data_IF_991816775753
#
_entry.id   IF_991816775753
#
_cell.length_a   1.000
_cell.length_b   1.000
_cell.length_c   1.000
_cell.angle_alpha   90.00
_cell.angle_beta   90.00
_cell.angle_gamma   90.00
#
_symmetry.space_group_name_H-M   'P 1'
#
loop_
_entity.id
_entity.type
_entity.pdbx_description
1 polymer ?
#
# COMPACT_ATOMS: atom_id res chain seq x y z
N UNK A 1 15.92 -28.56 -1.85
CA UNK A 1 15.57 -28.69 -3.02
C UNK A 1 14.35 -27.81 -3.23
N UNK A 2 14.42 -26.39 -3.55
CA UNK A 2 12.76 -25.76 -3.55
C UNK A 2 12.17 -26.14 -4.42
N UNK A 3 10.99 -26.32 -4.31
CA UNK A 3 10.10 -26.88 -5.44
C UNK A 3 9.49 -25.71 -6.01
N UNK A 4 9.78 -25.56 -7.21
CA UNK A 4 9.19 -24.29 -7.92
C UNK A 4 8.29 -24.25 -7.93
N UNK A 5 7.17 -24.19 -7.10
CA UNK A 5 5.92 -23.90 -6.53
C UNK A 5 5.06 -23.33 -8.53
N UNK A 6 4.87 -24.95 -9.40
CA UNK A 6 3.89 -24.63 -10.85
C UNK A 6 3.19 -23.46 -10.21
N UNK A 7 2.93 -22.34 -10.13
CA UNK A 7 1.38 -21.32 -10.08
C UNK A 7 0.92 -22.04 -11.65
N UNK A 8 -0.83 -22.55 -10.82
CA UNK A 8 -1.48 -22.77 -11.82
C UNK A 8 -1.82 -21.70 -12.97
N UNK A 9 -2.04 -22.22 -14.58
CA UNK A 9 -1.66 -21.69 -15.55
C UNK A 9 -3.14 -20.56 -15.51
N UNK A 10 -3.96 -20.94 -15.01
CA UNK A 10 -5.24 -20.20 -14.56
C UNK A 10 -5.13 -19.09 -14.02
N UNK A 11 -3.83 -18.96 -12.66
CA UNK A 11 -3.61 -18.27 -11.96
C UNK A 11 -3.10 -16.66 -12.56
N UNK A 12 -2.03 -17.38 -13.59
CA UNK A 12 -1.49 -16.54 -14.92
C UNK A 12 -2.49 -15.86 -15.62
N UNK A 13 -2.88 -16.32 -15.98
CA UNK A 13 -4.04 -15.86 -16.88
C UNK A 13 -4.86 -14.80 -16.46
N UNK A 14 -5.34 -15.22 -15.11
CA UNK A 14 -6.47 -14.27 -14.38
C UNK A 14 -5.32 -12.83 -14.00
N UNK A 15 -4.15 -12.75 -14.10
CA UNK A 15 -3.16 -11.73 -13.04
C UNK A 15 -3.28 -11.09 -14.68
N UNK A 16 -2.66 -11.63 -15.65
CA UNK A 16 -2.55 -11.08 -16.67
C UNK A 16 -3.99 -10.13 -16.86
N UNK A 17 -5.19 -11.17 -17.56
CA UNK A 17 -6.83 -10.62 -17.20
C UNK A 17 -6.72 -9.34 -16.98
N UNK A 18 -6.01 -8.94 -15.54
CA UNK A 18 -6.32 -7.85 -14.44
C UNK A 18 -5.75 -6.73 -14.86
N UNK A 19 -4.29 -7.27 -15.29
CA UNK A 19 -3.39 -6.06 -15.79
C UNK A 19 -4.26 -5.68 -16.83
N UNK A 20 -4.88 -6.19 -17.75
CA UNK A 20 -5.46 -5.22 -19.04
C UNK A 20 -6.76 -4.67 -18.65
N UNK A 21 -6.68 -4.57 -17.11
CA UNK A 21 -8.62 -3.85 -16.57
C UNK A 21 -9.40 -5.00 -16.56
N UNK A 22 -9.16 -6.19 -16.83
CA UNK A 22 -10.50 -7.29 -17.23
C UNK A 22 -10.70 -8.10 -16.13
N UNK A 23 -11.50 -8.76 -15.73
CA UNK A 23 -11.90 -10.57 -14.73
C UNK A 23 -11.01 -11.09 -15.64
N UNK A 24 -11.00 -12.12 -14.89
CA UNK A 24 -11.04 -13.92 -15.68
C UNK A 24 -11.83 -14.48 -16.23
N UNK A 25 -12.96 -13.54 -16.38
CA UNK A 25 -14.08 -14.18 -17.21
C UNK A 25 -14.20 -13.02 -18.79
N UNK A 26 -13.31 -12.06 -18.41
CA UNK A 26 -13.18 -10.95 -19.93
C UNK A 26 -14.14 -9.32 -19.42
N UNK A 27 -14.53 -9.45 -18.32
CA UNK A 27 -15.45 -8.22 -18.07
C UNK A 27 -14.68 -7.08 -17.60
N UNK A 28 -15.17 -6.02 -17.57
CA UNK A 28 -14.34 -4.95 -17.63
C UNK A 28 -14.57 -5.03 -15.81
N UNK A 29 -13.30 -4.77 -15.20
CA UNK A 29 -12.83 -4.34 -13.96
C UNK A 29 -13.77 -2.71 -13.64
N UNK A 30 -14.35 -2.59 -12.62
CA UNK A 30 -14.20 -1.05 -11.85
C UNK A 30 -13.80 -0.92 -10.50
N UNK A 31 -12.83 0.69 -10.67
CA UNK A 31 -12.56 0.42 -8.82
C UNK A 31 -13.73 0.75 -8.06
N UNK A 32 -13.74 0.71 -6.76
CA UNK A 32 -14.38 0.85 -5.70
C UNK A 32 -13.31 1.04 -4.74
N UNK A 33 -13.68 1.99 -3.74
CA UNK A 33 -12.94 2.04 -2.28
C UNK A 33 -13.63 1.43 -0.65
N UNK A 34 -13.25 0.63 -0.10
CA UNK A 34 -14.06 0.17 1.34
C UNK A 34 -12.94 1.01 2.14
N UNK A 35 -13.73 2.11 3.24
CA UNK A 35 -13.39 2.42 4.17
C UNK A 35 -13.76 1.18 5.74
N UNK A 36 -12.91 1.11 6.20
CA UNK A 36 -13.12 -0.03 7.99
C UNK A 36 -12.73 1.04 8.67
N UNK A 37 -13.46 0.84 9.85
CA UNK A 37 -12.95 1.09 11.84
C UNK A 37 -12.71 0.06 12.23
N UNK A 38 -11.40 -0.50 12.69
CA UNK A 38 -11.92 -1.25 13.75
C UNK A 38 -11.23 -0.71 15.02
N UNK A 39 -11.55 -1.22 16.04
CA UNK A 39 -11.77 -0.98 17.73
C UNK A 39 -10.08 -0.89 18.26
N UNK A 40 -9.57 -0.14 18.47
CA UNK A 40 -9.77 1.22 19.54
C UNK A 40 -10.45 2.25 18.47
N UNK A 41 -9.25 2.69 17.57
CA UNK A 41 -8.85 3.60 16.73
C UNK A 41 -8.43 3.76 15.22
N UNK A 42 -8.58 2.11 14.57
CA UNK A 42 -7.82 1.91 13.42
C UNK A 42 -8.96 2.08 12.19
N UNK A 43 -7.94 2.61 11.29
CA UNK A 43 -9.06 3.47 10.13
C UNK A 43 -7.93 2.38 9.09
N UNK A 44 -8.82 1.83 8.06
CA UNK A 44 -8.15 1.02 6.99
C UNK A 44 -9.18 1.51 5.80
N UNK A 45 -8.18 1.59 4.64
CA UNK A 45 -8.60 1.88 3.46
C UNK A 45 -8.41 0.86 2.01
N UNK A 46 -8.91 -0.05 1.65
CA UNK A 46 -8.62 -0.87 0.84
C UNK A 46 -9.02 -0.37 -0.68
N UNK A 47 -8.46 -0.26 -1.95
CA UNK A 47 -8.56 -0.20 -2.90
C UNK A 47 -9.06 -1.47 -3.74
N UNK A 48 -9.73 -1.93 -4.31
CA UNK A 48 -10.84 -3.14 -5.13
C UNK A 48 -11.05 -2.84 -6.23
N UNK A 49 -10.80 -3.22 -7.23
CA UNK A 49 -10.89 -3.06 -8.74
C UNK A 49 -12.16 -5.05 -8.90
N UNK A 50 -13.19 -4.83 -9.24
CA UNK A 50 -14.31 -5.72 -9.08
C UNK A 50 -15.10 -5.67 -10.44
N UNK A 51 -15.57 -6.61 -11.05
CA UNK A 51 -16.71 -6.39 -11.95
C UNK A 51 -17.85 -7.22 -11.42
N UNK A 52 -17.91 -7.27 -10.25
CA UNK A 52 -18.95 -6.78 -9.32
C UNK A 52 -19.24 -6.16 -8.22
N UNK A 53 -19.33 -5.31 -7.89
CA UNK A 53 -19.24 -4.06 -6.86
C UNK A 53 -20.13 -4.68 -5.78
N UNK A 54 -21.22 -5.20 -6.00
CA UNK A 54 -22.43 -5.65 -5.10
C UNK A 54 -21.95 -7.01 -4.22
N UNK A 55 -20.99 -7.95 -5.10
CA UNK A 55 -20.68 -9.36 -4.54
C UNK A 55 -19.54 -8.62 -4.29
N UNK A 56 -18.49 -7.91 -4.00
CA UNK A 56 -17.27 -7.71 -3.70
C UNK A 56 -17.61 -6.90 -2.49
N UNK A 57 -18.66 -5.83 -2.40
CA UNK A 57 -19.19 -5.18 -1.06
C UNK A 57 -19.66 -6.16 -0.34
N UNK A 58 -20.40 -6.93 -0.52
CA UNK A 58 -21.32 -8.38 0.34
C UNK A 58 -19.98 -9.15 1.20
N UNK A 59 -19.37 -9.24 0.18
CA UNK A 59 -18.30 -10.71 0.63
C UNK A 59 -16.79 -10.06 1.88
N UNK A 60 -16.62 -8.63 1.15
CA UNK A 60 -15.58 -8.09 1.94
C UNK A 60 -16.29 -7.58 3.21
N UNK A 61 -17.83 -6.96 3.68
CA UNK A 61 -17.97 -6.67 4.25
C UNK A 61 -18.44 -7.84 5.52
N UNK A 62 -18.33 -9.12 4.65
CA UNK A 62 -18.39 -10.11 5.49
C UNK A 62 -17.54 -10.59 6.94
N UNK A 63 -16.18 -10.28 5.68
CA UNK A 63 -14.70 -10.16 6.11
C UNK A 63 -14.28 -9.35 7.42
N UNK A 64 -14.82 -8.26 7.49
CA UNK A 64 -14.93 -6.98 8.24
C UNK A 64 -15.46 -6.97 9.50
N UNK A 65 -16.82 -7.46 9.30
CA UNK A 65 -17.64 -7.88 10.48
C UNK A 65 -17.17 -9.42 11.17
N UNK A 66 -16.60 -10.31 10.74
CA UNK A 66 -15.96 -11.27 10.86
C UNK A 66 -14.77 -10.87 12.05
N UNK A 67 -13.84 -9.96 11.62
CA UNK A 67 -12.86 -9.01 12.55
C UNK A 67 -13.50 -8.49 13.51
N UNK A 68 -14.37 -8.27 13.54
CA UNK A 68 -15.13 -7.08 14.72
C UNK A 68 -14.77 -5.54 14.22
N UNK A 69 -14.50 -5.31 13.04
CA UNK A 69 -14.48 -4.35 12.07
C UNK A 69 -16.20 -3.67 11.57
N UNK A 70 -16.02 -2.42 11.33
CA UNK A 70 -16.94 -1.36 10.26
C UNK A 70 -16.72 -1.21 9.14
N UNK A 71 -17.67 -1.07 8.33
CA UNK A 71 -17.34 -0.27 7.08
C UNK A 71 -17.83 1.10 7.66
N UNK A 72 -17.15 2.41 7.13
CA UNK A 72 -17.28 3.62 7.83
C UNK A 72 -16.22 4.05 7.33
N UNK A 73 -16.67 6.06 7.19
CA UNK A 73 -15.57 6.26 6.39
C UNK A 73 -14.79 6.63 7.50
N UNK A 74 -13.39 6.57 6.90
CA UNK A 74 -11.82 6.71 7.75
C UNK A 74 -11.14 7.55 6.58
N UNK A 75 -11.77 8.12 5.30
CA UNK A 75 -10.87 8.83 4.73
C UNK A 75 -10.27 10.02 5.50
N UNK A 76 -10.58 10.64 5.86
CA UNK A 76 -9.96 12.05 7.00
C UNK A 76 -8.90 11.34 8.16
N UNK A 77 -8.45 10.11 8.16
CA UNK A 77 -6.98 9.67 8.52
C UNK A 77 -5.96 9.24 7.36
N UNK A 78 -6.34 9.69 6.26
CA UNK A 78 -4.96 9.84 5.33
C UNK A 78 -5.53 10.96 4.32
N UNK A 79 -3.96 11.09 3.40
CA UNK A 79 -3.97 11.92 2.28
C UNK A 79 -3.86 10.90 0.73
N UNK A 80 -4.29 11.88 0.12
CA UNK A 80 -3.62 11.01 -1.09
C UNK A 80 -2.43 11.72 -1.73
N UNK A 81 -1.15 10.70 -1.59
CA UNK A 81 -0.18 11.40 -2.01
C UNK A 81 0.79 10.46 -3.21
N UNK A 82 1.82 11.22 -3.65
CA UNK A 82 2.51 10.08 -4.54
C UNK A 82 3.40 10.14 -4.12
N UNK A 83 3.86 8.60 -4.28
CA UNK A 83 4.97 8.11 -4.16
C UNK A 83 6.22 7.51 -5.00
N UNK A 84 7.04 7.75 -4.70
CA UNK A 84 8.19 6.92 -5.42
C UNK A 84 9.59 6.20 -4.77
N UNK A 85 9.82 5.60 -5.41
CA UNK A 85 10.83 4.54 -4.55
C UNK A 85 12.06 4.32 -5.82
N UNK A 86 13.18 4.65 -5.27
CA UNK A 86 14.53 4.85 -6.34
C UNK A 86 15.23 3.69 -5.83
N UNK A 87 15.91 2.74 -6.87
CA UNK A 87 17.09 1.39 -6.39
C UNK A 87 18.29 2.71 -6.03
N UNK A 88 19.10 1.98 -5.31
CA UNK A 88 20.51 2.14 -5.02
C UNK A 88 21.50 2.08 -6.30
N UNK A 89 22.36 3.21 -6.52
CA UNK A 89 23.39 2.82 -6.94
C UNK A 89 24.84 2.82 -6.59
N UNK A 90 25.70 2.06 -6.87
CA UNK A 90 26.65 2.25 -6.63
C UNK A 90 27.63 3.43 -6.76
N UNK A 91 28.20 4.27 -6.31
CA UNK A 91 29.05 5.55 -6.49
C UNK A 91 27.62 6.37 -6.80
N UNK A 92 26.09 6.15 -6.01
CA UNK A 92 25.24 6.97 -6.01
C UNK A 92 25.41 8.49 -5.40
N UNK A 93 24.46 9.40 -5.41
CA UNK A 93 23.82 10.52 -4.74
C UNK A 93 23.67 10.03 -3.12
N UNK A 94 24.36 11.00 -1.82
CA UNK A 94 23.89 10.42 -0.78
C UNK A 94 22.27 11.34 -0.24
N UNK A 95 21.57 10.37 0.54
CA UNK A 95 20.36 11.13 0.99
C UNK A 95 20.31 12.89 0.97
N UNK A 96 21.13 13.53 1.23
CA UNK A 96 21.40 15.07 0.82
C UNK A 96 21.38 15.35 -0.01
N UNK A 97 22.25 14.58 -0.75
CA UNK A 97 22.29 15.36 -2.58
C UNK A 97 20.52 14.99 -3.27
N UNK A 98 19.97 13.86 -2.59
CA UNK A 98 18.69 13.66 -3.40
C UNK A 98 17.72 14.61 -2.58
N UNK A 99 17.72 14.93 -1.69
CA UNK A 99 16.99 15.79 -1.07
C UNK A 99 17.41 17.61 -1.41
N UNK A 100 18.14 17.94 -1.73
CA UNK A 100 18.41 19.04 -2.22
C UNK A 100 17.78 19.07 -3.64
N UNK A 101 18.16 18.31 -4.70
CA UNK A 101 17.06 18.73 -5.60
C UNK A 101 15.90 17.98 -5.58
N UNK A 102 15.44 17.40 -4.34
CA UNK A 102 13.81 17.03 -4.73
C UNK A 102 13.14 18.90 -3.65
N UNK A 103 14.07 19.56 -3.17
CA UNK A 103 13.73 21.01 -2.46
C UNK A 103 13.89 21.88 -3.99
N UNK A 104 14.93 21.91 -4.81
CA UNK A 104 15.06 22.70 -6.12
C UNK A 104 13.63 22.91 -7.06
N UNK A 105 13.16 20.86 -7.18
CA UNK A 105 11.86 20.98 -8.03
C UNK A 105 10.87 21.24 -7.22
N UNK A 106 10.83 21.91 -5.93
CA UNK A 106 9.40 22.38 -5.57
C UNK A 106 8.13 21.35 -5.05
N UNK A 107 8.62 20.26 -5.27
CA UNK A 107 7.68 18.70 -5.29
C UNK A 107 7.57 17.70 -4.31
N UNK A 108 8.77 17.60 -3.33
CA UNK A 108 8.68 17.01 -2.37
C UNK A 108 8.23 17.35 -1.12
N UNK A 109 7.38 16.42 -0.16
CA UNK A 109 6.98 16.68 0.86
C UNK A 109 7.97 16.05 2.21
N UNK A 110 8.61 14.96 1.35
CA UNK A 110 9.20 13.68 2.20
C UNK A 110 10.28 13.31 1.23
N UNK A 111 11.36 13.35 2.29
CA UNK A 111 12.30 12.34 1.17
C UNK A 111 13.01 11.56 2.47
N UNK A 112 13.38 10.23 2.04
CA UNK A 112 13.98 8.89 3.24
C UNK A 112 14.81 7.89 2.47
N UNK A 113 15.26 7.38 3.21
CA UNK A 113 16.18 5.65 2.75
C UNK A 113 15.20 4.54 3.11
N UNK A 114 15.17 4.09 1.64
CA UNK A 114 14.50 2.60 1.43
C UNK A 114 14.75 1.83 2.60
N UNK A 115 14.32 1.06 2.97
CA UNK A 115 15.38 -0.28 3.57
C UNK A 115 15.87 -0.80 2.86
N UNK A 116 15.49 -1.20 1.69
CA UNK A 116 16.58 -1.77 1.14
C UNK A 116 18.24 -1.11 0.12
N UNK A 117 18.35 0.19 1.03
CA UNK A 117 19.28 1.43 0.69
C UNK A 117 19.31 2.25 -0.29
N UNK A 118 17.91 2.24 -0.97
CA UNK A 118 17.38 3.33 -1.79
C UNK A 118 16.54 5.06 -1.15
N UNK A 119 15.96 5.30 -2.54
CA UNK A 119 15.46 6.11 -1.78
C UNK A 119 13.49 6.42 -1.78
N UNK A 120 13.10 6.98 -0.38
CA UNK A 120 11.92 6.49 -0.68
C UNK A 120 11.65 8.15 -0.78
N UNK A 121 10.18 8.61 -1.52
CA UNK A 121 9.95 9.70 -1.76
C UNK A 121 8.73 10.13 -1.95
N UNK A 122 8.36 11.35 -1.00
CA UNK A 122 6.73 11.60 -0.73
C UNK A 122 6.04 12.99 -1.40
N UNK A 123 5.29 13.14 -2.37
CA UNK A 123 5.18 14.00 -3.06
C UNK A 123 3.38 14.55 -3.01
N UNK A 124 2.78 15.55 -2.67
CA UNK A 124 1.99 16.09 -3.71
C UNK A 124 1.11 15.33 -5.06
N UNK A 125 0.38 14.92 -5.43
CA UNK A 125 0.00 13.62 -6.49
C UNK A 125 0.33 14.47 -7.66
N UNK A 126 -0.07 15.37 -7.94
CA UNK A 126 0.12 16.45 -8.86
C UNK A 126 1.80 16.25 -9.63
N UNK A 127 2.76 16.67 -8.36
CA UNK A 127 4.26 16.65 -8.44
C UNK A 127 5.12 15.70 -8.73
N UNK A 128 4.22 14.37 -8.48
CA UNK A 128 4.96 12.92 -8.81
C UNK A 128 5.80 12.53 -10.15
N UNK A 129 5.24 12.91 -11.16
CA UNK A 129 5.77 12.73 -11.77
C UNK A 129 6.73 13.12 -12.06
N UNK A 130 6.85 14.79 -12.20
CA UNK A 130 7.91 15.87 -12.17
C UNK A 130 9.27 15.81 -11.92
N UNK A 131 8.93 15.08 -10.25
CA UNK A 131 10.12 14.89 -9.19
C UNK A 131 10.22 13.75 -9.70
N UNK A 132 9.65 12.88 -9.94
CA UNK A 132 10.24 11.20 -10.24
C UNK A 132 11.22 11.30 -11.35
N UNK A 133 10.68 11.90 -12.49
CA UNK A 133 11.53 12.10 -13.44
C UNK A 133 13.05 13.38 -13.46
N UNK A 134 13.13 14.17 -12.82
CA UNK A 134 13.97 15.06 -12.47
C UNK A 134 15.16 14.41 -11.48
N UNK A 135 14.90 13.70 -10.66
CA UNK A 135 16.08 12.60 -9.60
C UNK A 135 16.25 11.58 -10.28
N UNK A 136 15.62 10.81 -11.15
CA UNK A 136 16.09 9.96 -12.37
C UNK A 136 16.84 9.82 -13.07
N UNK A 137 16.89 11.60 -13.58
CA UNK A 137 17.63 11.72 -14.65
C UNK A 137 18.69 12.63 -14.40
N UNK A 138 19.15 12.78 -13.07
CA UNK A 138 20.12 13.60 -12.39
C UNK A 138 20.97 13.05 -12.06
N UNK A 139 20.68 11.61 -11.08
CA UNK A 139 21.56 11.05 -10.59
C UNK A 139 21.23 9.73 -11.23
N UNK A 140 20.67 9.39 -12.12
CA UNK A 140 20.85 8.48 -12.90
C UNK A 140 20.26 7.01 -11.80
N UNK A 141 19.04 7.40 -11.78
CA UNK A 141 18.56 6.13 -10.50
C UNK A 141 17.64 5.52 -11.36
N UNK A 142 17.12 4.18 -11.10
CA UNK A 142 16.31 3.49 -11.47
C UNK A 142 14.77 3.43 -10.41
N UNK A 143 13.80 3.78 -10.98
CA UNK A 143 12.94 3.99 -10.30
C UNK A 143 12.29 2.22 -10.92
N UNK A 144 12.09 2.00 -9.27
CA UNK A 144 11.31 0.71 -8.95
C UNK A 144 9.47 1.18 -8.72
N UNK A 145 9.32 1.96 -8.18
CA UNK A 145 7.53 2.11 -7.80
C UNK A 145 7.37 3.80 -8.56
N UNK A 146 6.00 4.27 -8.89
CA UNK A 146 5.46 5.10 -8.84
C UNK A 146 4.57 5.33 -9.03
N UNK A 147 3.61 5.61 -7.42
CA UNK A 147 2.09 5.35 -7.73
C UNK A 147 1.12 6.64 -6.79
N UNK A 148 0.22 6.89 -6.99
CA UNK A 148 -0.86 7.77 -5.79
C UNK A 148 -1.32 6.80 -5.09
N UNK A 149 -1.29 6.85 -3.84
CA UNK A 149 -1.54 6.28 -3.07
C UNK A 149 -2.46 6.84 -1.45
N UNK A 150 -2.90 6.06 -0.83
CA UNK A 150 -3.10 6.99 0.46
C UNK A 150 -2.14 6.52 1.67
N UNK A 151 -1.97 7.83 2.17
CA UNK A 151 -0.46 7.72 3.03
C UNK A 151 -1.30 8.47 4.56
N UNK A 152 -1.48 7.12 5.80
CA UNK A 152 -1.39 7.70 7.01
C UNK A 152 -1.15 8.82 7.32
N UNK A 153 -1.82 9.93 7.60
CA UNK A 153 -1.50 11.60 7.93
C UNK A 153 -0.88 10.85 9.33
N UNK A 154 0.28 11.92 9.92
CA UNK A 154 1.17 11.44 11.05
C UNK A 154 0.13 11.44 12.56
N UNK A 155 -0.55 12.56 12.55
CA UNK A 155 -1.01 13.13 13.57
C UNK A 155 -2.35 11.83 13.82
N UNK A 156 -2.86 10.74 12.86
CA UNK A 156 -3.70 10.13 13.88
C UNK A 156 -3.46 8.56 13.53
N UNK A 157 -2.12 7.96 13.71
CA UNK A 157 -1.59 7.07 13.06
C UNK A 157 -1.83 6.51 14.71
N UNK A 158 -1.92 5.26 15.12
CA UNK A 158 -2.32 4.35 16.13
C UNK A 158 -1.60 3.63 16.49
N UNK A 159 -1.05 3.20 17.62
CA UNK A 159 -0.13 2.55 17.68
C UNK A 159 -0.87 1.00 18.20
N UNK A 160 0.25 -0.23 17.51
CA UNK A 160 0.11 -1.38 18.23
C UNK A 160 0.48 -1.77 19.15
N UNK A 161 0.01 -2.24 19.93
CA UNK A 161 0.30 -2.30 21.64
C UNK A 161 -0.30 -3.60 21.96
N UNK A 162 -0.92 -4.80 21.77
CA UNK A 162 -1.13 -5.86 21.90
C UNK A 162 -1.42 -6.90 20.91
N UNK A 163 -1.01 -8.03 21.63
CA UNK A 163 -1.23 -9.66 20.70
C UNK A 163 -2.85 -10.05 20.14
N UNK A 164 -3.69 -9.15 21.26
CA UNK A 164 -4.91 -9.13 20.74
C UNK A 164 -5.36 -8.74 19.90
N UNK A 165 -4.98 -7.26 19.94
CA UNK A 165 -4.74 -5.99 18.66
C UNK A 165 -4.05 -6.76 17.07
N UNK A 166 -3.08 -7.33 17.30
CA UNK A 166 -2.25 -7.47 16.23
C UNK A 166 -3.08 -8.99 15.48
N UNK A 167 -3.61 -10.25 16.44
CA UNK A 167 -4.62 -11.14 16.23
C UNK A 167 -6.01 -10.47 15.42
N UNK A 168 -6.62 -9.62 15.88
CA UNK A 168 -7.37 -9.08 15.13
C UNK A 168 -7.20 -8.44 14.09
N UNK A 169 -6.23 -7.14 13.84
CA UNK A 169 -5.78 -6.87 12.49
C UNK A 169 -5.78 -7.76 11.49
N UNK A 170 -4.61 -8.99 11.88
CA UNK A 170 -4.27 -10.32 11.06
C UNK A 170 -5.50 -10.73 10.37
N UNK A 171 -6.61 -11.31 11.17
CA UNK A 171 -7.47 -11.88 10.52
C UNK A 171 -8.08 -11.19 9.77
N UNK A 172 -8.61 -9.77 10.12
CA UNK A 172 -8.86 -8.48 9.11
C UNK A 172 -8.01 -8.47 7.77
N UNK A 173 -6.92 -8.39 7.47
CA UNK A 173 -5.97 -7.79 6.89
C UNK A 173 -5.46 -8.96 5.93
N UNK A 174 -5.37 -10.17 6.21
CA UNK A 174 -4.94 -11.46 5.52
C UNK A 174 -6.93 -12.37 5.36
N UNK A 175 -7.70 -11.99 5.60
CA UNK A 175 -8.56 -12.26 5.13
C UNK A 175 -9.47 -11.22 4.12
N UNK A 176 -9.15 -10.34 3.56
CA UNK A 176 -9.59 -9.26 2.76
C UNK A 176 -8.09 -9.64 1.87
N UNK A 177 -6.87 -9.99 2.01
CA UNK A 177 -5.91 -10.02 1.00
C UNK A 177 -5.94 -11.89 0.37
N UNK A 178 -7.19 -12.61 0.85
CA UNK A 178 -7.66 -13.59 0.23
C UNK A 178 -8.42 -13.06 -1.26
N UNK A 179 -9.00 -12.16 -0.95
CA UNK A 179 -9.90 -11.64 -2.07
C UNK A 179 -8.99 -11.27 -3.91
N UNK A 180 -9.03 -11.57 -4.55
CA UNK A 180 -7.59 -11.13 -6.18
C UNK A 180 -8.21 -9.68 -6.37
N UNK A 181 -9.65 -9.41 -5.77
CA UNK A 181 -9.77 -8.01 -6.16
C UNK A 181 -9.83 -6.94 -5.24
N UNK A 182 -9.30 -7.01 -4.13
CA UNK A 182 -8.52 -6.00 -3.29
C UNK A 182 -6.75 -5.82 -3.74
N UNK A 183 -6.41 -4.75 -4.40
CA UNK A 183 -5.67 -4.44 -5.06
C UNK A 183 -4.52 -3.90 -3.81
N UNK A 184 -4.76 -3.17 -3.02
CA UNK A 184 -3.97 -2.58 -1.92
C UNK A 184 -5.35 -2.44 -0.46
N UNK A 185 -3.93 -2.11 0.45
CA UNK A 185 -4.71 -2.13 2.15
C UNK A 185 -3.77 -1.03 2.44
N UNK A 186 -4.43 0.29 2.84
CA UNK A 186 -3.78 1.07 3.85
C UNK A 186 -4.01 1.20 4.59
N UNK A 187 -3.09 1.24 6.48
CA UNK A 187 -4.37 1.55 7.65
C UNK A 187 -3.14 2.35 8.63
N UNK A 188 -3.66 3.28 9.39
CA UNK A 188 -3.14 4.21 9.97
C UNK A 188 -2.44 3.48 11.12
N UNK A 189 -1.93 2.50 10.99
CA UNK A 189 -1.36 1.54 11.99
C UNK A 189 0.04 2.03 12.14
N UNK A 190 1.16 2.10 13.35
CA UNK A 190 2.51 2.01 13.38
C UNK A 190 2.70 0.97 14.63
N UNK A 191 4.09 0.56 14.71
CA UNK A 191 4.85 -0.73 15.72
C UNK A 191 4.56 0.88 16.80
N UNK A 192 3.73 -0.44 17.60
CA UNK A 192 4.16 0.69 19.37
C UNK A 192 4.96 -0.37 19.61
N UNK A 193 4.63 -1.16 21.03
CA UNK A 193 5.58 -2.15 22.15
C UNK A 193 5.42 -3.67 21.73
N UNK A 194 4.52 -3.93 20.46
CA UNK A 194 4.98 -5.31 20.08
C UNK A 194 5.97 -5.90 19.69
N UNK A 195 6.75 -6.91 19.05
CA UNK A 195 7.82 -7.71 19.04
C UNK A 195 8.09 -7.04 17.30
N UNK A 196 8.74 -7.22 16.40
CA UNK A 196 8.70 -7.60 15.11
C UNK A 196 7.94 -8.29 14.55
N UNK A 197 8.64 -9.13 15.17
CA UNK A 197 7.82 -10.86 14.47
C UNK A 197 6.35 -10.52 14.60
N UNK A 198 5.96 -9.83 15.57
CA UNK A 198 4.28 -9.60 15.80
C UNK A 198 3.80 -8.49 14.67
N UNK A 199 4.90 -7.72 14.70
CA UNK A 199 4.47 -6.76 13.43
C UNK A 199 4.40 -6.87 11.85
N UNK A 200 5.56 -7.93 11.73
CA UNK A 200 5.69 -8.57 10.44
C UNK A 200 4.57 -9.15 9.70
N UNK A 201 3.96 -9.55 10.74
CA UNK A 201 2.55 -10.59 10.29
C UNK A 201 1.45 -9.67 9.98
N UNK A 202 1.25 -8.04 9.96
CA UNK A 202 0.40 -7.22 9.89
C UNK A 202 1.21 -6.56 8.67
N UNK A 203 2.51 -6.26 8.81
CA UNK A 203 3.02 -4.97 7.67
C UNK A 203 2.95 -6.06 6.54
N UNK A 204 3.39 -6.94 6.16
CA UNK A 204 3.40 -7.91 4.88
C UNK A 204 1.81 -7.73 4.16
N UNK A 205 0.87 -7.53 5.14
CA UNK A 205 -0.16 -7.37 4.03
C UNK A 205 -0.90 -5.60 3.93
N UNK A 206 -0.44 -4.91 4.65
CA UNK A 206 -0.49 -3.30 4.26
C UNK A 206 0.58 -2.93 3.41
N UNK A 207 0.07 -2.24 1.97
CA UNK A 207 0.70 -1.03 1.06
C UNK A 207 1.50 0.00 1.77
N UNK A 208 2.80 0.36 1.49
CA UNK A 208 3.50 1.74 2.35
C UNK A 208 4.52 2.20 1.93
#
# INVERSE_FOLDING_TARGET
MYSKTSVPKSLIEGAIARGQGRSATGAQLEPMTMEILMPPNIALVADIETDNKTRSLHDLKFVVKKAGGLVGSTAFYFSRRGRAVFKPRDGGPSLSDVLEEAIEHDGAEDVEEHPDGGYLIWTEPSKLMAITEAISKRFELEVVESEIMWAANEDTQADVDSAELVESLNILLSGLREYPEVRALFANIRQGTISDDEWDKLERHIDI
#
